data_IF_518080627010
#
_entry.id   IF_518080627010
#
_cell.length_a   1.000
_cell.length_b   1.000
_cell.length_c   1.000
_cell.angle_alpha   90.00
_cell.angle_beta   90.00
_cell.angle_gamma   90.00
#
_symmetry.space_group_name_H-M   'P 1'
#
loop_
_entity.id
_entity.type
_entity.pdbx_description
1 polymer ?
#
# COMPACT_ATOMS: atom_id res chain seq x y z
N UNK A 1 -1.71 -13.36 7.33
CA UNK A 1 -1.11 -12.01 8.45
C UNK A 1 -1.95 -10.91 7.35
N UNK A 2 -1.94 -10.24 8.12
CA UNK A 2 -2.69 -8.97 7.91
C UNK A 2 -1.52 -8.11 7.16
N UNK A 3 -0.28 -8.07 6.91
CA UNK A 3 0.61 -7.54 5.78
C UNK A 3 0.76 -8.17 5.27
N UNK A 4 1.05 -7.37 3.86
CA UNK A 4 1.46 -7.73 2.27
C UNK A 4 2.51 -7.02 1.97
N UNK A 5 3.18 -7.87 0.72
CA UNK A 5 4.08 -7.04 0.19
C UNK A 5 3.67 -7.20 -1.33
N UNK A 6 4.00 -6.25 -2.08
CA UNK A 6 3.57 -5.55 -3.41
C UNK A 6 5.05 -5.75 -3.98
N UNK A 7 4.67 -6.08 -5.25
CA UNK A 7 6.20 -6.31 -6.07
C UNK A 7 5.91 -4.83 -6.55
N UNK A 8 7.34 -4.53 -6.89
CA UNK A 8 7.12 -3.29 -8.04
C UNK A 8 7.32 -3.18 -9.25
N UNK A 9 7.12 -4.47 -9.96
CA UNK A 9 6.39 -4.27 -11.18
C UNK A 9 4.93 -4.53 -11.35
N UNK A 10 4.66 -4.70 -10.65
CA UNK A 10 2.85 -4.72 -10.26
C UNK A 10 2.03 -4.01 -11.29
N UNK A 11 2.36 -2.40 -11.61
CA UNK A 11 2.15 -1.51 -11.95
C UNK A 11 2.97 -0.93 -12.96
N UNK A 12 2.73 -1.22 -14.35
CA UNK A 12 3.68 -0.10 -15.52
C UNK A 12 2.37 1.02 -15.56
N UNK A 13 1.14 1.28 -15.50
CA UNK A 13 0.62 2.09 -15.79
C UNK A 13 -0.77 2.50 -14.42
N UNK A 14 -0.76 3.73 -14.24
CA UNK A 14 -1.98 3.37 -13.56
C UNK A 14 -3.32 3.08 -13.59
N UNK A 15 -3.62 2.17 -13.02
CA UNK A 15 -4.95 1.32 -13.17
C UNK A 15 -5.42 0.92 -11.91
N UNK A 16 -6.57 1.54 -11.38
CA UNK A 16 -7.47 1.40 -10.76
C UNK A 16 -8.21 0.10 -10.48
N UNK A 17 -8.63 -0.18 -11.72
CA UNK A 17 -9.55 -1.52 -11.43
C UNK A 17 -8.02 -2.86 -11.38
N UNK A 18 -6.88 -2.41 -11.99
CA UNK A 18 -5.78 -3.87 -11.68
C UNK A 18 -5.46 -3.66 -10.04
N UNK A 19 -5.69 -2.37 -9.39
CA UNK A 19 -5.82 -2.10 -7.92
C UNK A 19 -6.58 -2.87 -7.25
N UNK A 20 -8.08 -3.37 -7.57
CA UNK A 20 -9.15 -3.99 -7.06
C UNK A 20 -9.16 -5.16 -7.42
N UNK A 21 -8.43 -5.62 -8.52
CA UNK A 21 -8.06 -7.02 -8.56
C UNK A 21 -6.68 -7.65 -7.49
N UNK A 22 -6.09 -6.73 -7.45
CA UNK A 22 -4.88 -6.86 -6.00
C UNK A 22 -5.88 -7.38 -4.72
N UNK A 23 -6.58 -6.27 -5.00
CA UNK A 23 -6.97 -5.88 -3.20
C UNK A 23 -7.82 -7.44 -2.92
N UNK A 24 -8.63 -7.93 -4.16
CA UNK A 24 -9.65 -8.95 -3.98
C UNK A 24 -8.95 -9.81 -4.34
N UNK A 25 -7.72 -10.10 -4.74
CA UNK A 25 -7.11 -11.53 -4.77
C UNK A 25 -6.29 -11.83 -3.25
N UNK A 26 -5.95 -10.53 -2.51
CA UNK A 26 -4.83 -10.79 -1.39
C UNK A 26 -6.18 -10.90 -0.44
N UNK A 27 -7.63 -10.75 -0.65
CA UNK A 27 -8.55 -11.08 0.27
C UNK A 27 -8.53 -10.81 1.89
N UNK A 28 -7.86 -9.59 2.19
CA UNK A 28 -7.35 -9.09 3.50
C UNK A 28 -8.48 -7.93 3.66
N UNK A 29 -8.88 -8.05 4.96
CA UNK A 29 -10.19 -6.86 5.50
C UNK A 29 -9.70 -5.05 5.42
N UNK A 30 -10.92 -4.43 4.51
CA UNK A 30 -10.60 -3.18 4.69
C UNK A 30 -11.05 -2.58 6.26
N UNK A 31 -10.99 -1.19 6.62
CA UNK A 31 -9.83 -0.41 6.09
C UNK A 31 -8.10 -1.26 5.53
N UNK A 32 -7.58 -0.68 4.50
CA UNK A 32 -6.04 -1.20 4.00
C UNK A 32 -5.42 -0.03 4.11
N UNK A 33 -4.35 0.29 4.41
CA UNK A 33 -3.21 1.19 4.13
C UNK A 33 -2.53 0.68 3.17
N UNK A 34 -2.22 0.76 2.00
CA UNK A 34 -0.69 1.08 0.82
C UNK A 34 0.01 1.91 1.03
N UNK A 35 1.46 1.39 1.51
CA UNK A 35 2.98 2.34 1.53
C UNK A 35 3.55 1.99 0.42
N UNK A 36 3.46 2.91 -0.42
CA UNK A 36 4.69 2.99 -1.48
C UNK A 36 5.63 4.65 -1.60
N UNK A 37 6.97 4.20 -1.92
CA UNK A 37 7.77 5.16 -2.42
C UNK A 37 6.80 5.93 -3.47
N UNK A 38 7.32 7.76 -2.92
CA UNK A 38 6.76 8.56 -3.76
C UNK A 38 7.57 8.28 -5.34
N UNK A 39 8.07 8.12 -5.99
CA UNK A 39 8.57 7.79 -7.43
C UNK A 39 7.84 6.61 -7.82
N UNK A 40 6.84 6.10 -7.47
CA UNK A 40 5.84 4.93 -7.78
C UNK A 40 4.61 5.10 -7.88
N UNK A 41 4.66 6.51 -8.63
CA UNK A 41 3.43 6.96 -9.30
C UNK A 41 2.34 5.95 -9.83
N UNK A 42 2.48 4.92 -10.39
CA UNK A 42 1.55 3.68 -10.95
C UNK A 42 0.85 3.30 -10.06
N UNK A 43 1.50 2.91 -8.81
CA UNK A 43 0.48 2.50 -7.71
C UNK A 43 0.06 3.28 -6.70
N UNK A 44 0.87 4.67 -6.86
CA UNK A 44 -0.06 5.83 -5.64
C UNK A 44 -0.98 6.18 -6.64
N UNK A 45 -0.94 6.33 -8.00
CA UNK A 45 -2.86 6.48 -8.48
C UNK A 45 -3.67 5.73 -8.60
N UNK A 46 -3.13 4.66 -8.82
CA UNK A 46 -3.91 3.03 -9.20
C UNK A 46 -4.75 3.28 -7.59
N UNK A 47 -4.43 3.18 -6.80
CA UNK A 47 -4.75 2.79 -5.10
C UNK A 47 -5.72 3.97 -4.55
N UNK A 48 -5.53 5.29 -4.89
CA UNK A 48 -5.95 6.62 -4.06
C UNK A 48 -7.12 7.46 -4.31
N UNK A 49 -7.98 6.53 -4.50
CA UNK A 49 -9.24 7.04 -5.09
C UNK A 49 -10.20 5.40 -4.95
N UNK A 50 -10.24 4.08 -4.38
CA UNK A 50 -10.09 3.56 -3.63
C UNK A 50 -11.04 3.18 -3.04
N UNK A 51 -12.29 2.64 -2.54
CA UNK A 51 -12.87 2.87 -1.21
C UNK A 51 -12.18 2.36 0.38
N UNK A 52 -12.30 2.88 0.95
CA UNK A 52 -11.41 2.77 2.01
C UNK A 52 -10.53 2.35 2.00
N UNK A 53 -9.34 2.47 1.31
CA UNK A 53 -7.70 2.25 1.10
C UNK A 53 -7.38 3.72 1.58
N UNK A 54 -6.44 3.78 2.30
CA UNK A 54 -5.69 5.34 2.47
C UNK A 54 -4.30 4.74 1.55
N UNK A 55 -3.16 5.96 0.83
CA UNK A 55 -2.06 5.88 0.47
C UNK A 55 -1.02 6.51 0.87
N UNK A 56 -0.04 6.35 1.51
CA UNK A 56 1.26 7.09 2.13
C UNK A 56 2.14 6.50 1.69
N UNK A 57 3.19 7.55 2.01
CA UNK A 57 4.87 7.06 1.59
C UNK A 57 5.39 6.47 3.11
N UNK A 58 6.75 5.91 3.26
CA UNK A 58 7.47 5.58 4.06
C UNK A 58 7.22 6.93 5.26
N UNK A 59 7.67 8.03 5.00
CA UNK A 59 8.38 9.17 5.15
C UNK A 59 7.18 10.11 6.47
N UNK A 60 5.80 9.15 5.94
CA UNK A 60 4.63 9.83 6.25
C UNK A 60 3.78 8.72 7.24
N UNK A 61 4.23 7.83 7.17
CA UNK A 61 3.38 6.95 7.59
C UNK A 61 3.34 6.98 9.42
N UNK A 62 2.49 6.98 9.83
CA UNK A 62 1.99 7.67 11.41
C UNK A 62 1.53 6.64 11.89
N UNK A 63 1.67 6.46 13.27
CA UNK A 63 0.93 5.17 14.09
C UNK A 63 -0.37 4.92 13.98
N UNK A 64 -1.15 6.25 14.05
CA UNK A 64 -2.43 6.05 14.17
C UNK A 64 -2.70 5.48 12.72
N UNK A 65 -2.46 5.39 11.70
CA UNK A 65 -3.02 5.13 10.21
C UNK A 65 -2.59 3.37 10.39
N UNK A 66 -1.40 3.07 10.82
CA UNK A 66 -1.16 1.39 11.25
C UNK A 66 -2.35 0.77 12.24
N UNK A 67 -2.73 1.42 13.04
CA UNK A 67 -3.25 1.38 14.30
C UNK A 67 -5.06 1.07 13.74
N UNK A 68 -5.66 2.09 12.98
CA UNK A 68 -6.90 2.50 12.35
C UNK A 68 -6.74 1.18 10.85
N UNK A 69 -6.02 0.78 10.33
CA UNK A 69 -5.89 -0.03 9.26
C UNK A 69 -6.11 -1.39 9.65
N UNK A 70 -7.10 -2.39 8.74
CA UNK A 70 -7.22 -3.90 9.24
C UNK A 70 -6.12 -4.38 8.67
N UNK A 71 -5.67 -4.10 7.46
CA UNK A 71 -4.68 -4.70 6.47
C UNK A 71 -3.24 -3.58 6.22
N UNK A 72 -2.30 -4.32 6.01
CA UNK A 72 -1.27 -3.16 5.70
C UNK A 72 -0.20 -3.99 4.22
N UNK A 73 -0.45 -3.25 3.45
CA UNK A 73 0.48 -3.25 2.18
C UNK A 73 1.56 -2.40 1.63
N UNK A 74 2.60 -2.62 1.62
CA UNK A 74 4.01 -2.32 1.63
C UNK A 74 4.46 -2.67 0.23
N UNK A 75 4.98 -1.28 -0.94
CA UNK A 75 5.69 -2.23 -1.82
C UNK A 75 7.00 -2.97 -1.76
N UNK A 76 7.78 -3.78 -2.29
CA UNK A 76 8.84 -4.14 -2.24
C UNK A 76 9.88 -3.26 -1.95
N UNK A 77 9.82 -1.46 -2.34
CA UNK A 77 10.89 -0.35 -2.66
C UNK A 77 10.75 0.09 -1.37
N UNK A 78 9.31 0.05 -0.58
CA UNK A 78 9.17 0.75 0.83
C UNK A 78 9.60 -0.18 1.93
N UNK A 79 9.42 -1.47 1.59
CA UNK A 79 9.66 -2.10 2.79
C UNK A 79 10.52 -1.69 3.98
N UNK A 80 12.36 -1.52 3.08
CA UNK A 80 12.99 -1.14 3.78
C UNK A 80 12.86 -0.07 4.66
N UNK A 81 12.33 0.95 3.94
CA UNK A 81 12.03 2.62 4.50
C UNK A 81 11.10 2.29 5.55
N UNK A 82 10.28 1.23 5.65
CA UNK A 82 9.57 1.37 7.11
C UNK A 82 10.54 0.60 7.77
N UNK A 83 11.14 -0.48 7.67
CA UNK A 83 11.83 -1.65 8.81
C UNK A 83 12.95 -0.52 9.40
N UNK A 84 13.15 0.69 8.16
CA UNK A 84 14.50 1.23 9.16
C UNK A 84 14.30 2.21 10.26
N UNK A 85 12.89 2.88 10.13
CA UNK A 85 11.75 3.50 11.16
C UNK A 85 11.38 3.23 12.29
N UNK A 86 10.99 1.34 12.33
CA UNK A 86 10.63 0.91 13.04
C UNK A 86 11.60 0.05 13.94
N UNK A 87 13.24 0.17 14.03
CA UNK A 87 14.31 -0.53 14.51
C UNK A 87 14.56 0.44 15.42
#
# INVERSE_FOLDING_TARGET
GTFGVLADDAFSEPSTQSAVSVLAAWGQELPAVVVAAPEQEAVVKSFRNLDRVAVTSPGELEVAAVVWARSLLVTETALPLVQGRAS
#
